data_IF_954152277507
#
_entry.id   IF_954152277507
#
_cell.length_a   1.000
_cell.length_b   1.000
_cell.length_c   1.000
_cell.angle_alpha   90.00
_cell.angle_beta   90.00
_cell.angle_gamma   90.00
#
_symmetry.space_group_name_H-M   'P 1'
#
loop_
_entity.id
_entity.type
_entity.pdbx_description
1 polymer ?
#
# COMPACT_ATOMS: atom_id res chain seq x y z
N UNK A 1 9.80 18.53 -1.03
CA UNK A 1 8.76 17.97 -0.60
C UNK A 1 9.12 17.14 0.47
N UNK A 2 8.31 17.78 2.03
CA UNK A 2 8.19 16.48 2.66
C UNK A 2 7.18 15.97 2.62
N UNK A 3 7.46 14.26 2.25
CA UNK A 3 6.48 13.59 1.66
C UNK A 3 5.67 13.51 3.60
N UNK A 4 4.15 13.75 3.52
CA UNK A 4 3.78 13.28 4.81
C UNK A 4 3.72 11.72 4.89
N UNK A 5 4.36 11.47 6.20
CA UNK A 5 4.36 9.85 6.53
C UNK A 5 3.35 9.36 6.85
N UNK A 6 2.00 9.78 6.49
CA UNK A 6 0.75 9.45 6.64
C UNK A 6 -0.06 9.42 5.02
N UNK A 7 0.94 9.83 3.99
CA UNK A 7 0.49 9.69 2.76
C UNK A 7 0.82 8.22 2.10
N UNK A 8 -0.49 7.99 1.80
CA UNK A 8 -0.81 6.47 1.17
C UNK A 8 0.22 5.53 0.17
N UNK A 9 0.85 6.67 -0.37
CA UNK A 9 1.99 6.74 -1.41
C UNK A 9 3.23 6.16 -0.71
N UNK A 10 3.31 6.69 0.29
CA UNK A 10 4.76 7.11 1.23
C UNK A 10 4.76 5.42 2.20
N UNK A 11 3.65 5.61 2.40
CA UNK A 11 3.39 3.82 3.61
C UNK A 11 3.38 2.78 2.52
N UNK A 12 2.87 2.94 1.46
CA UNK A 12 2.97 1.75 0.37
C UNK A 12 4.20 1.10 0.31
N UNK A 13 5.03 2.87 -0.47
CA UNK A 13 6.71 2.06 -0.37
C UNK A 13 7.20 1.41 0.92
N UNK A 14 7.06 2.05 2.10
CA UNK A 14 7.61 1.23 2.94
C UNK A 14 7.08 -0.04 3.06
N UNK A 15 6.23 -0.49 3.06
CA UNK A 15 5.63 -1.82 3.21
C UNK A 15 5.87 -2.67 2.67
N UNK A 16 6.49 -2.41 1.15
CA UNK A 16 7.58 -2.74 -0.07
C UNK A 16 8.76 -3.00 0.59
N UNK A 17 9.29 -1.85 0.89
CA UNK A 17 10.33 -2.33 1.27
C UNK A 17 10.38 -3.43 2.63
N UNK A 18 9.69 -2.75 3.39
CA UNK A 18 9.79 -3.88 4.61
C UNK A 18 9.80 -5.49 4.38
N UNK A 19 8.80 -5.30 3.62
CA UNK A 19 7.76 -6.73 3.31
C UNK A 19 7.95 -7.37 2.39
N UNK A 20 8.18 -6.71 1.15
CA UNK A 20 7.86 -7.21 -0.07
C UNK A 20 6.40 -7.24 -0.67
N UNK A 21 5.93 -7.80 -1.75
CA UNK A 21 4.92 -6.85 -2.86
C UNK A 21 3.48 -8.20 -1.69
N UNK A 22 3.51 -9.47 -1.34
CA UNK A 22 2.91 -9.72 -0.37
C UNK A 22 2.34 -9.98 0.81
N UNK A 23 3.75 -9.10 1.86
CA UNK A 23 3.89 -8.97 2.97
C UNK A 23 3.21 -7.35 2.80
N UNK A 24 3.13 -6.53 2.08
CA UNK A 24 2.87 -5.74 1.98
C UNK A 24 1.50 -5.29 1.64
N UNK A 25 0.70 -6.32 0.82
CA UNK A 25 -0.34 -6.45 0.55
C UNK A 25 -1.63 -7.33 1.60
N UNK A 26 -0.58 -8.14 2.42
CA UNK A 26 -1.41 -8.39 4.09
C UNK A 26 -1.44 -7.65 5.02
N UNK A 27 -0.47 -6.55 5.04
CA UNK A 27 -0.36 -5.62 6.20
C UNK A 27 -1.75 -4.57 5.50
N UNK A 28 -1.83 -4.07 4.17
CA UNK A 28 -3.04 -2.74 4.36
C UNK A 28 -4.05 -3.78 4.27
N UNK A 29 -3.87 -4.80 4.12
CA UNK A 29 -5.64 -5.78 4.32
C UNK A 29 -5.21 -5.56 5.83
N UNK A 30 -4.61 -6.21 6.63
CA UNK A 30 -4.74 -6.06 7.93
C UNK A 30 -5.47 -4.75 8.69
N UNK A 31 -4.61 -4.10 8.11
CA UNK A 31 -5.05 -2.71 8.51
C UNK A 31 -6.31 -2.21 8.22
N UNK A 32 -6.91 -2.21 6.40
CA UNK A 32 -8.39 -2.32 6.73
C UNK A 32 -9.40 -3.09 7.71
N UNK A 33 -8.92 -4.28 7.98
CA UNK A 33 -9.83 -5.17 9.73
C UNK A 33 -10.06 -4.54 10.26
N UNK A 34 -8.33 -4.11 10.87
CA UNK A 34 -8.56 -3.34 12.32
C UNK A 34 -9.14 -2.09 12.20
N UNK A 35 -8.92 -1.48 11.17
CA UNK A 35 -10.03 -0.10 11.25
C UNK A 35 -10.82 -0.33 11.25
N UNK A 36 -11.88 -1.20 10.18
CA UNK A 36 -13.21 -1.59 10.26
C UNK A 36 -13.68 -2.27 11.86
N UNK A 37 -13.26 -3.08 12.30
CA UNK A 37 -13.55 -3.28 13.79
C UNK A 37 -13.64 -2.05 14.89
N UNK A 38 -12.45 -0.95 14.96
CA UNK A 38 -12.37 -0.03 15.17
C UNK A 38 -13.51 1.35 14.99
N UNK A 39 -14.06 1.10 14.20
CA UNK A 39 -15.14 2.31 13.45
C UNK A 39 -14.11 3.54 13.50
N UNK A 40 -13.21 2.79 13.01
CA UNK A 40 -12.28 4.51 12.63
C UNK A 40 -11.90 4.69 10.53
N UNK A 41 -13.25 5.81 10.60
CA UNK A 41 -13.55 5.83 9.10
C UNK A 41 -11.78 6.62 8.81
N UNK A 42 -11.30 6.93 9.27
CA UNK A 42 -10.07 8.09 8.46
C UNK A 42 -9.19 6.48 8.49
N UNK A 43 -8.81 6.38 9.32
CA UNK A 43 -7.77 5.12 8.92
C UNK A 43 -8.29 4.16 7.99
N UNK A 44 -9.13 3.85 8.16
CA UNK A 44 -9.44 2.87 6.88
C UNK A 44 -9.83 3.45 5.52
N UNK A 45 -9.82 4.61 5.51
CA UNK A 45 -9.59 5.40 4.36
C UNK A 45 -8.22 5.33 3.59
N UNK A 46 -7.11 5.49 4.88
CA UNK A 46 -6.11 5.76 4.84
C UNK A 46 -5.55 4.44 4.24
N UNK A 47 -6.01 3.14 4.54
CA UNK A 47 -5.45 2.08 4.44
C UNK A 47 -5.91 1.40 2.97
N UNK A 48 -7.50 2.02 2.71
CA UNK A 48 -8.25 1.23 1.44
C UNK A 48 -6.68 2.16 0.72
N UNK A 49 -6.55 3.44 0.03
CA UNK A 49 -5.82 3.86 -0.76
C UNK A 49 -4.50 3.57 -0.65
N UNK A 50 -3.63 2.99 0.56
CA UNK A 50 -2.52 2.78 0.43
C UNK A 50 -2.87 1.19 -0.26
N UNK A 51 -3.74 0.48 -0.12
CA UNK A 51 -3.90 -0.91 -1.02
C UNK A 51 -4.39 -0.72 -2.36
N UNK A 52 -4.66 0.46 -3.17
CA UNK A 52 -4.42 0.92 -4.34
C UNK A 52 -3.28 1.33 -4.66
N UNK A 53 -2.62 1.90 -4.23
CA UNK A 53 -1.31 2.41 -4.18
C UNK A 53 -0.29 1.05 -4.78
N UNK A 54 -0.53 0.41 -3.70
CA UNK A 54 0.19 -1.35 -3.35
C UNK A 54 -0.34 -1.88 -5.03
N UNK A 55 -1.46 -1.84 -5.28
CA UNK A 55 -2.18 -2.70 -6.91
C UNK A 55 -1.35 -1.45 -8.01
N UNK A 56 -1.05 -0.71 -7.95
CA UNK A 56 -0.75 0.65 -9.67
C UNK A 56 0.97 -0.27 -9.22
N UNK A 57 1.46 -0.17 -8.01
CA UNK A 57 3.23 0.04 -7.96
C UNK A 57 3.52 -1.52 -8.50
N UNK A 58 2.92 -2.96 -8.11
CA UNK A 58 2.75 -4.04 -8.73
C UNK A 58 2.50 -4.15 -10.02
N UNK A 59 1.47 -3.50 -10.14
CA UNK A 59 1.03 -3.58 -12.23
C UNK A 59 1.87 -3.00 -13.15
N UNK A 60 2.36 -1.84 -12.60
CA UNK A 60 3.89 -0.95 -12.77
C UNK A 60 5.18 -1.91 -13.14
N UNK A 61 5.43 -2.88 -12.12
CA UNK A 61 6.56 -3.70 -11.92
C UNK A 61 6.24 -4.79 -12.86
N UNK A 62 5.20 -5.32 -12.91
CA UNK A 62 5.12 -6.42 -13.94
C UNK A 62 5.40 -5.76 -15.64
N UNK A 63 4.81 -4.55 -16.09
CA UNK A 63 5.00 -4.14 -17.29
C UNK A 63 6.37 -4.03 -17.47
N UNK A 64 7.62 -3.46 -16.51
CA UNK A 64 9.26 -2.86 -16.45
C UNK A 64 9.81 -4.07 -16.97
N UNK A 65 8.92 -5.32 -16.23
CA UNK A 65 10.01 -6.29 -16.91
C UNK A 65 8.97 -6.82 -18.22
N UNK A 66 8.52 -6.67 -18.96
CA UNK A 66 8.18 -7.06 -20.09
C UNK A 66 8.76 -6.49 -21.21
N UNK A 67 9.01 -5.07 -21.52
CA UNK A 67 9.60 -4.19 -22.30
C UNK A 67 11.00 -4.19 -22.45
N UNK A 68 11.32 -5.03 -21.23
CA UNK A 68 13.18 -4.95 -21.48
C UNK A 68 13.85 -6.22 -22.20
N UNK A 69 12.90 -6.79 -23.17
CA UNK A 69 13.30 -8.20 -23.23
C UNK A 69 13.46 -8.11 -24.98
#
# INVERSE_FOLDING_TARGET
MVNDPNDPSVIAEQLLEMHGDDGAWETATKGILAAQEDEDNYSLSVWREVRRELKIKQGNAAKQKDEGR
#
